data_IF_449469376136
#
_entry.id   IF_449469376136
#
_cell.length_a   1.000
_cell.length_b   1.000
_cell.length_c   1.000
_cell.angle_alpha   90.00
_cell.angle_beta   90.00
_cell.angle_gamma   90.00
#
_symmetry.space_group_name_H-M   'P 1'
#
loop_
_entity.id
_entity.type
_entity.pdbx_description
1 polymer ?
#
# COMPACT_ATOMS: atom_id res chain seq x y z
N UNK A 1 -16.35 30.61 9.87
CA UNK A 1 -16.56 29.40 10.80
C UNK A 1 -16.85 28.07 9.68
N UNK A 2 -15.91 27.62 9.06
CA UNK A 2 -16.42 26.69 8.18
C UNK A 2 -15.55 26.06 7.41
N UNK A 3 -14.35 26.62 7.39
CA UNK A 3 -12.92 25.64 7.35
C UNK A 3 -12.02 25.06 8.22
N UNK A 4 -12.60 24.60 9.23
CA UNK A 4 -12.80 23.66 10.40
C UNK A 4 -13.03 22.45 10.29
N UNK A 5 -14.34 21.88 9.77
CA UNK A 5 -15.18 20.93 9.80
C UNK A 5 -15.00 20.34 8.85
N UNK A 6 -13.77 20.36 7.54
CA UNK A 6 -13.71 19.53 6.37
C UNK A 6 -12.24 18.87 6.82
N UNK A 7 -11.71 17.99 7.65
CA UNK A 7 -10.54 17.27 7.82
C UNK A 7 -11.24 15.88 7.02
N UNK A 8 -11.44 16.08 6.18
CA UNK A 8 -11.75 15.13 4.93
C UNK A 8 -10.20 14.64 4.54
N UNK A 9 -9.78 13.58 4.84
CA UNK A 9 -8.40 13.01 4.33
C UNK A 9 -8.58 12.14 3.00
N UNK A 10 -7.72 13.41 1.95
CA UNK A 10 -7.96 12.65 0.84
C UNK A 10 -7.35 11.21 -0.12
N UNK A 11 -8.28 10.84 0.10
CA UNK A 11 -8.08 9.11 -1.07
C UNK A 11 -7.60 9.53 -2.19
N UNK A 12 -7.00 8.79 -2.73
CA UNK A 12 -6.62 8.37 -3.90
C UNK A 12 -8.47 8.13 -4.97
N UNK A 13 -8.81 8.61 -6.00
CA UNK A 13 -9.97 8.99 -6.47
C UNK A 13 -9.65 8.42 -8.08
N UNK A 14 -9.09 7.94 -8.27
CA UNK A 14 -8.43 7.75 -9.99
C UNK A 14 -8.76 6.40 -10.30
N UNK A 15 -8.56 5.53 -11.41
CA UNK A 15 -9.24 4.12 -11.97
C UNK A 15 -9.15 3.04 -10.60
N UNK A 16 -10.79 3.17 -10.45
CA UNK A 16 -10.74 2.00 -9.25
C UNK A 16 -10.26 0.32 -9.90
N UNK A 17 -10.63 -0.12 -11.22
CA UNK A 17 -10.77 -1.45 -11.99
C UNK A 17 -9.38 -0.85 -12.57
N UNK A 18 -9.07 -2.39 -12.98
CA UNK A 18 -7.59 -2.56 -13.75
C UNK A 18 -7.89 -4.40 -14.89
N UNK A 19 -6.96 -4.21 -15.76
CA UNK A 19 -7.23 -5.71 -17.02
C UNK A 19 -6.26 -6.39 -16.18
N UNK A 20 -5.19 -6.20 -15.14
CA UNK A 20 -4.03 -6.69 -14.30
C UNK A 20 -4.90 -7.38 -13.00
N UNK A 21 -5.62 -6.85 -12.13
CA UNK A 21 -6.72 -7.62 -11.13
C UNK A 21 -6.73 -9.06 -10.65
N UNK A 22 -6.72 -9.70 -12.25
CA UNK A 22 -7.48 -11.06 -12.08
C UNK A 22 -6.03 -11.80 -12.26
N UNK A 23 -4.89 -10.89 -12.82
CA UNK A 23 -3.16 -11.71 -13.26
C UNK A 23 -2.74 -11.31 -11.33
N UNK A 24 -3.02 -10.36 -10.76
CA UNK A 24 -1.97 -10.23 -9.69
C UNK A 24 -2.91 -10.22 -8.23
N UNK A 25 -4.43 -10.60 -8.02
CA UNK A 25 -4.82 -10.96 -6.63
C UNK A 25 -4.50 -12.08 -6.98
N UNK A 26 -4.21 -12.05 -4.76
CA UNK A 26 -3.77 -13.29 -4.23
C UNK A 26 -2.55 -14.24 -4.24
N UNK A 27 -1.87 -13.65 -5.74
CA UNK A 27 -0.72 -13.77 -6.24
C UNK A 27 0.67 -13.15 -5.26
N UNK A 28 1.40 -13.62 -4.87
CA UNK A 28 2.81 -13.85 -4.15
C UNK A 28 3.96 -13.68 -5.09
N UNK A 29 4.39 -12.47 -4.32
CA UNK A 29 6.18 -12.06 -4.92
C UNK A 29 7.14 -12.22 -4.34
N UNK A 30 8.21 -12.41 -4.65
CA UNK A 30 9.43 -12.81 -3.77
C UNK A 30 10.37 -11.73 -4.21
N UNK A 31 10.24 -11.08 -2.98
CA UNK A 31 11.29 -9.75 -3.62
C UNK A 31 12.57 -9.98 -3.73
N UNK A 32 13.53 -9.68 -4.34
CA UNK A 32 15.07 -9.18 -4.41
C UNK A 32 15.23 -8.87 -2.95
N UNK A 33 16.73 -8.69 -2.65
CA UNK A 33 17.51 -8.24 -1.90
C UNK A 33 17.73 -7.21 -2.07
N UNK A 34 16.98 -6.39 -1.06
CA UNK A 34 16.63 -4.90 -0.61
C UNK A 34 17.09 -4.16 0.50
N UNK A 35 17.20 -2.98 0.51
CA UNK A 35 17.62 -2.08 2.15
C UNK A 35 16.17 -1.86 2.61
N UNK A 36 15.11 -2.33 1.63
CA UNK A 36 14.03 -2.28 3.20
C UNK A 36 13.54 -3.40 3.64
N UNK A 37 14.86 -4.31 3.43
CA UNK A 37 14.48 -5.74 4.08
C UNK A 37 13.15 -6.59 3.86
N UNK A 38 12.63 -6.29 2.61
CA UNK A 38 11.28 -6.91 1.81
C UNK A 38 11.65 -8.20 1.70
N UNK A 39 10.69 -9.43 1.98
CA UNK A 39 10.74 -10.78 1.71
C UNK A 39 9.79 -10.80 0.56
N UNK A 40 8.19 -10.99 0.64
CA UNK A 40 7.47 -11.26 0.20
C UNK A 40 6.85 -10.42 -0.14
N UNK A 41 5.90 -9.94 -0.77
CA UNK A 41 4.45 -8.94 -1.07
C UNK A 41 3.64 -10.20 -1.87
N UNK A 42 2.37 -9.47 -1.42
CA UNK A 42 0.99 -10.22 -1.66
C UNK A 42 -0.28 -8.86 -1.89
N UNK A 43 -0.88 -8.59 -2.98
CA UNK A 43 -2.19 -7.75 -3.20
C UNK A 43 -3.13 -9.16 -3.49
N UNK A 44 -4.08 -8.36 -2.60
CA UNK A 44 -5.40 -9.24 -2.22
C UNK A 44 -6.62 -8.38 -2.77
N UNK A 45 -7.36 -8.20 -3.66
CA UNK A 45 -8.32 -7.66 -4.03
C UNK A 45 -9.95 -8.28 -3.90
N UNK A 46 -10.84 -7.95 -2.98
CA UNK A 46 -11.91 -7.93 -2.33
C UNK A 46 -13.07 -7.38 -3.17
N UNK A 47 -14.33 -7.49 -3.81
CA UNK A 47 -15.33 -7.23 -4.31
C UNK A 47 -16.94 -7.66 -3.19
N UNK A 48 -16.96 -7.50 -2.69
CA UNK A 48 -17.99 -7.94 -1.63
C UNK A 48 -19.35 -6.37 -1.74
N UNK A 49 -19.13 -6.05 -0.68
CA UNK A 49 -19.65 -4.60 -0.22
C UNK A 49 -19.45 -3.09 -1.09
N UNK A 50 -17.63 -2.95 -0.23
CA UNK A 50 -17.46 -1.99 -0.88
C UNK A 50 -15.85 -2.59 -1.30
N UNK A 51 -15.53 -1.85 -2.17
CA UNK A 51 -14.21 -2.52 -2.84
C UNK A 51 -13.21 -2.19 -2.24
N UNK A 52 -12.22 -3.22 -1.43
CA UNK A 52 -11.02 -2.71 -1.39
C UNK A 52 -9.87 -4.18 -1.15
N UNK A 53 -8.64 -3.65 -1.20
CA UNK A 53 -7.70 -4.33 -1.24
C UNK A 53 -6.90 -4.63 0.45
N UNK A 54 -6.05 -5.83 0.22
CA UNK A 54 -5.40 -6.35 1.47
C UNK A 54 -3.82 -6.09 0.89
N UNK A 55 -3.06 -5.44 1.52
CA UNK A 55 -1.30 -5.49 1.22
C UNK A 55 -0.99 -6.11 2.45
N UNK A 56 -0.41 -7.18 2.02
CA UNK A 56 0.52 -7.96 2.48
C UNK A 56 2.09 -8.33 2.25
N UNK A 57 2.50 -7.82 3.19
CA UNK A 57 4.24 -7.73 3.27
C UNK A 57 4.93 -8.80 4.19
N UNK A 58 5.90 -9.36 4.00
CA UNK A 58 7.02 -10.10 5.20
C UNK A 58 8.08 -9.34 5.02
N UNK A 59 8.64 -9.17 6.26
CA UNK A 59 9.90 -8.44 6.90
C UNK A 59 11.00 -8.86 7.88
N UNK A 60 11.84 -8.60 8.36
CA UNK A 60 12.44 -9.37 8.89
C UNK A 60 11.84 -9.45 10.78
N UNK A 61 10.72 -7.87 10.83
CA UNK A 61 9.59 -7.86 11.53
C UNK A 61 8.94 -9.36 11.73
N UNK A 62 8.45 -9.74 10.58
CA UNK A 62 6.95 -10.86 10.48
C UNK A 62 6.34 -10.74 9.50
N UNK A 63 5.47 -11.07 8.92
CA UNK A 63 4.32 -10.79 8.29
C UNK A 63 2.72 -9.83 8.57
N UNK A 64 2.91 -9.21 7.52
CA UNK A 64 2.49 -7.87 8.03
C UNK A 64 0.82 -7.54 6.58
N UNK A 65 -0.06 -7.31 7.09
CA UNK A 65 -1.58 -6.39 6.32
C UNK A 65 -1.66 -5.54 6.73
N UNK A 66 -2.05 -4.77 5.19
CA UNK A 66 -2.49 -3.31 5.52
C UNK A 66 -4.10 -3.30 4.60
N UNK A 67 -5.23 -2.90 5.26
CA UNK A 67 -6.51 -2.68 4.40
C UNK A 67 -6.49 -1.40 3.31
N UNK A 68 -6.80 -1.17 2.39
CA UNK A 68 -6.92 -0.18 1.82
C UNK A 68 -8.00 -0.05 0.71
N UNK A 69 -8.81 1.37 0.57
CA UNK A 69 -9.79 1.24 -0.05
C UNK A 69 -9.55 1.61 -1.43
N UNK A 70 -10.85 1.20 -2.33
CA UNK A 70 -10.52 1.71 -3.34
C UNK A 70 -11.30 2.81 -3.92
N UNK A 71 -11.01 4.26 -4.22
CA UNK A 71 -11.24 5.31 -3.94
C UNK A 71 -12.47 5.88 -2.53
N UNK A 72 -11.71 5.33 -1.42
CA UNK A 72 -11.87 5.69 -0.16
C UNK A 72 -10.84 5.55 0.61
N UNK A 73 -11.12 5.99 2.10
CA UNK A 73 -9.85 5.56 2.78
C UNK A 73 -9.91 4.52 4.09
N UNK A 74 -9.97 3.67 4.34
CA UNK A 74 -10.21 2.40 5.35
C UNK A 74 -9.13 2.52 6.50
N UNK A 75 -9.42 3.17 7.94
CA UNK A 75 -9.09 3.25 8.87
C UNK A 75 -8.30 1.82 9.39
N UNK A 76 -7.12 1.90 10.21
CA UNK A 76 -6.58 0.66 10.61
C UNK A 76 -5.73 1.24 11.54
N UNK A 77 -5.21 -0.19 11.64
CA UNK A 77 -3.55 0.00 12.61
C UNK A 77 -2.24 0.01 12.03
N UNK A 78 -1.64 0.21 11.72
CA UNK A 78 -0.16 0.23 11.48
C UNK A 78 0.34 -0.73 11.61
N UNK A 79 0.97 -1.98 11.16
CA UNK A 79 1.75 -3.36 11.95
C UNK A 79 2.96 -2.49 12.36
N UNK A 80 3.51 -3.47 13.82
CA UNK A 80 4.45 -2.87 14.25
C UNK A 80 4.37 -2.00 15.15
N UNK A 81 4.14 -0.42 14.84
CA UNK A 81 4.46 0.73 15.29
C UNK A 81 2.76 0.75 16.19
N UNK A 82 2.29 0.04 16.11
CA UNK A 82 0.57 0.23 16.45
C UNK A 82 0.33 1.93 16.41
N UNK A 83 0.25 2.64 14.98
CA UNK A 83 -0.35 4.21 15.08
C UNK A 83 -1.40 3.63 14.16
N UNK A 84 -2.10 4.75 14.40
CA UNK A 84 -3.72 4.71 13.60
C UNK A 84 -2.95 5.35 12.53
N UNK A 85 -3.50 4.42 11.60
CA UNK A 85 -3.82 4.90 10.11
C UNK A 85 -4.39 4.71 9.16
N UNK A 86 -5.00 5.47 8.04
CA UNK A 86 -6.24 5.01 7.06
C UNK A 86 -4.97 5.32 5.76
N UNK A 87 -5.56 4.01 5.30
CA UNK A 87 -5.33 3.92 3.80
C UNK A 87 -6.36 3.67 2.47
N UNK A 88 -5.74 3.69 1.55
CA UNK A 88 -6.55 4.28 0.06
C UNK A 88 -5.46 3.52 -0.98
N UNK A 89 -6.82 2.75 -2.10
CA UNK A 89 -5.45 2.44 -3.31
C UNK A 89 -6.06 3.00 -4.52
N UNK A 90 -5.31 2.88 -5.40
CA UNK A 90 -5.91 3.51 -7.09
C UNK A 90 -5.17 2.84 -7.85
N UNK A 91 -5.36 2.51 -9.33
CA UNK A 91 -4.60 2.41 -10.36
C UNK A 91 -4.42 3.70 -10.97
N UNK A 92 -3.10 3.84 -11.07
CA UNK A 92 -2.43 4.83 -11.68
C UNK A 92 -1.66 4.81 -13.23
N UNK A 93 -1.63 3.09 -13.74
CA UNK A 93 -1.57 2.79 -15.13
C UNK A 93 -2.48 1.32 -14.98
N UNK A 94 -2.51 1.07 -16.00
CA UNK A 94 -3.35 -0.63 -16.15
C UNK A 94 -2.62 -1.66 -15.00
N UNK A 95 -1.14 -1.23 -15.61
CA UNK A 95 -0.53 -2.60 -14.68
C UNK A 95 0.37 -1.81 -13.03
N UNK A 96 -0.01 -0.58 -12.87
CA UNK A 96 0.42 0.31 -11.50
C UNK A 96 -0.71 0.41 -10.66
N UNK A 97 -0.43 -0.47 -9.63
CA UNK A 97 -1.18 -0.18 -8.52
C UNK A 97 -0.70 0.95 -7.47
N UNK A 98 -1.11 2.36 -6.92
CA UNK A 98 -0.63 3.07 -6.33
C UNK A 98 -1.62 2.83 -4.63
N UNK A 99 -0.73 2.64 -3.78
CA UNK A 99 -1.39 2.65 -2.16
C UNK A 99 -0.92 3.69 -1.67
N UNK A 100 -1.26 4.25 -1.01
CA UNK A 100 -1.29 5.57 0.03
C UNK A 100 -1.50 5.28 1.15
N UNK A 101 -1.34 5.44 2.59
CA UNK A 101 -1.50 5.51 3.67
C UNK A 101 -0.88 6.32 4.87
N UNK A 102 -1.48 6.70 5.48
CA UNK A 102 -1.51 8.22 6.02
C UNK A 102 -1.50 7.72 7.50
N UNK A 103 -0.65 8.01 8.32
CA UNK A 103 -0.72 8.06 9.78
C UNK A 103 -1.01 9.19 10.29
N UNK A 104 -2.14 9.36 11.27
CA UNK A 104 -2.76 9.84 11.69
C UNK A 104 -2.62 9.64 13.76
N UNK A 105 -1.87 9.37 13.51
CA UNK A 105 -1.34 9.28 15.38
C UNK A 105 -0.51 10.33 15.96
N UNK A 106 0.86 9.67 16.96
CA UNK A 106 1.69 10.31 17.54
C UNK A 106 2.81 10.98 16.46
N UNK A 107 2.85 10.00 15.76
CA UNK A 107 3.56 10.39 14.10
C UNK A 107 2.51 10.94 13.33
N UNK A 108 2.61 12.05 12.52
CA UNK A 108 2.09 12.76 11.06
C UNK A 108 2.76 11.93 10.15
N UNK A 109 2.62 11.41 8.94
CA UNK A 109 3.28 11.20 7.86
C UNK A 109 2.76 10.59 6.94
N UNK A 110 3.00 10.31 5.68
CA UNK A 110 2.94 9.79 4.51
C UNK A 110 3.34 8.86 3.50
N UNK A 111 3.10 7.18 4.01
CA UNK A 111 3.81 6.29 2.95
C UNK A 111 3.29 5.73 1.43
N UNK A 112 3.81 5.44 0.96
CA UNK A 112 3.31 5.51 -0.99
C UNK A 112 3.83 4.01 -1.28
N UNK A 113 3.43 2.98 -1.30
CA UNK A 113 3.44 1.65 -1.56
C UNK A 113 2.90 1.36 -3.21
N UNK A 114 3.62 1.79 -4.31
CA UNK A 114 3.47 1.91 -5.84
C UNK A 114 4.15 0.46 -6.72
N UNK A 115 3.00 -0.17 -6.77
CA UNK A 115 3.79 -1.91 -7.57
C UNK A 115 2.91 -1.74 -8.73
N UNK A 116 4.24 -1.74 -9.59
CA UNK A 116 4.15 -1.85 -10.94
C UNK A 116 4.87 -3.88 -11.37
N UNK A 117 3.35 -3.58 -12.04
CA UNK A 117 3.17 -5.41 -12.41
C UNK A 117 3.72 -5.62 -14.23
N UNK A 118 4.61 -6.61 -14.20
CA UNK A 118 4.92 -6.72 -15.83
C UNK A 118 5.51 -8.33 -15.49
N UNK A 119 3.98 -9.04 -16.48
CA UNK A 119 4.49 -10.25 -16.77
C UNK A 119 4.71 -11.48 -15.46
N UNK A 120 5.36 -12.22 -14.65
CA UNK A 120 6.39 -12.52 -13.84
C UNK A 120 6.56 -11.88 -13.00
N UNK A 121 6.81 -10.43 -13.09
CA UNK A 121 8.20 -9.82 -13.14
C UNK A 121 6.73 -8.35 -11.56
N UNK A 122 7.16 -8.05 -10.51
CA UNK A 122 6.81 -6.76 -10.34
C UNK A 122 7.97 -5.56 -9.71
N UNK A 123 8.01 -4.05 -9.84
CA UNK A 123 8.35 -3.28 -8.83
C UNK A 123 8.08 -2.75 -7.98
N UNK A 124 8.27 -2.57 -7.07
CA UNK A 124 7.94 -2.03 -5.66
C UNK A 124 8.61 -0.88 -5.48
N UNK A 125 8.06 0.15 -5.48
CA UNK A 125 8.41 1.51 -5.08
C UNK A 125 7.64 1.59 -3.52
N UNK A 126 8.61 2.39 -2.71
CA UNK A 126 7.95 2.52 -1.34
C UNK A 126 8.79 4.04 -1.17
N UNK A 127 7.71 4.82 -0.59
CA UNK A 127 8.10 6.27 -0.18
C UNK A 127 7.49 6.39 1.46
N UNK A 128 8.27 6.77 2.19
CA UNK A 128 8.07 7.67 3.27
C UNK A 128 8.41 8.76 3.23
N UNK A 129 7.37 9.88 3.36
CA UNK A 129 7.26 11.45 3.91
C UNK A 129 7.24 11.44 5.49
N UNK A 130 7.94 11.06 5.82
CA UNK A 130 8.41 11.45 7.40
C UNK A 130 9.23 11.29 7.81
N UNK A 131 10.21 12.01 8.90
CA UNK A 131 11.30 12.54 9.54
C UNK A 131 12.12 11.37 10.30
N UNK A 132 11.44 10.65 10.83
CA UNK A 132 12.42 9.79 11.99
C UNK A 132 11.65 8.22 11.68
N UNK A 133 10.56 7.95 11.88
CA UNK A 133 10.22 6.71 11.56
C UNK A 133 10.08 5.90 10.11
N UNK A 134 9.53 4.51 9.85
CA UNK A 134 9.27 3.87 8.79
C UNK A 134 10.33 3.61 7.67
N UNK A 135 11.71 3.65 8.46
CA UNK A 135 12.97 3.61 7.40
C UNK A 135 12.56 2.15 6.28
N UNK A 136 11.84 1.29 6.42
CA UNK A 136 11.80 0.10 6.24
C UNK A 136 10.69 0.87 4.38
N UNK A 137 10.18 1.57 4.39
CA UNK A 137 9.08 2.27 3.35
C UNK A 137 9.98 3.12 2.74
N UNK A 138 11.29 3.02 2.57
CA UNK A 138 12.10 4.14 1.69
C UNK A 138 13.27 3.24 0.53
N UNK A 139 12.42 2.76 -0.74
CA UNK A 139 13.34 2.06 -1.38
C UNK A 139 12.79 1.76 -2.73
N UNK A 140 13.95 1.09 -3.69
CA UNK A 140 13.00 0.93 -4.94
C UNK A 140 13.23 -0.44 -5.17
N UNK A 141 12.80 -1.95 -5.17
CA UNK A 141 13.40 -2.88 -5.67
C UNK A 141 12.23 -3.67 -6.33
N UNK A 142 12.97 -4.75 -7.08
CA UNK A 142 11.90 -6.34 -7.61
C UNK A 142 11.50 -7.11 -7.02
N UNK A 143 10.85 -7.99 -7.59
CA UNK A 143 10.05 -9.18 -6.97
C UNK A 143 9.57 -9.68 -8.13
N UNK A 144 9.93 -11.13 -7.68
CA UNK A 144 9.63 -12.11 -9.11
C UNK A 144 8.10 -13.56 -8.28
N UNK A 145 7.35 -13.29 -9.06
CA UNK A 145 6.14 -14.29 -8.76
C UNK A 145 6.92 -15.66 -8.45
N UNK A 146 6.18 -15.91 -7.31
CA UNK A 146 6.41 -17.94 -6.73
C UNK A 146 5.67 -18.40 -7.51
#
# INVERSE_FOLDING_TARGET
>A
MEYLESRKIFALSTDITSSYENIINGITYRCDDNECNMKDICVEIVDEDSRYGIFTYTNNTGKHSIKFGFGYNIESVFPVYNFRCVASGAWKADNNLLIKIQIIDSAVGNLYVSLSYRDKYASVFLKKLEETYFNEFDGVFGACRI
#
